data_IF_509345273377
#
_entry.id   IF_509345273377
#
_cell.length_a   1.000
_cell.length_b   1.000
_cell.length_c   1.000
_cell.angle_alpha   90.00
_cell.angle_beta   90.00
_cell.angle_gamma   90.00
#
_symmetry.space_group_name_H-M   'P 1'
#
loop_
_entity.id
_entity.type
_entity.pdbx_description
1 polymer ?
#
# COMPACT_ATOMS: atom_id res chain seq x y z
N UNK A 1 -2.63 -49.55 9.86
CA UNK A 1 -2.45 -47.63 10.21
C UNK A 1 -0.98 -47.71 9.90
N UNK A 2 -0.75 -47.01 8.55
CA UNK A 2 0.90 -46.60 8.15
C UNK A 2 0.86 -45.43 9.30
N UNK A 3 2.14 -45.53 9.70
CA UNK A 3 2.58 -44.32 10.46
C UNK A 3 3.64 -43.35 10.03
N UNK A 4 2.98 -42.58 9.94
CA UNK A 4 3.43 -41.15 9.19
C UNK A 4 4.54 -41.18 9.43
N UNK A 5 5.45 -40.81 8.10
CA UNK A 5 7.75 -40.38 8.59
C UNK A 5 7.80 -38.93 8.78
N UNK A 6 8.64 -39.07 9.61
CA UNK A 6 9.36 -37.60 10.34
C UNK A 6 8.87 -36.39 9.47
N UNK A 7 9.06 -36.70 8.01
CA UNK A 7 9.05 -35.60 6.60
C UNK A 7 7.49 -35.42 7.29
N UNK A 8 6.53 -36.11 7.04
CA UNK A 8 5.03 -35.70 6.28
C UNK A 8 4.54 -35.38 8.04
N UNK A 9 5.07 -35.75 8.92
CA UNK A 9 4.28 -35.10 10.28
C UNK A 9 4.72 -33.34 10.20
N UNK A 10 6.28 -33.18 9.47
CA UNK A 10 6.99 -31.69 9.47
C UNK A 10 5.56 -31.10 8.61
N UNK A 11 5.38 -31.46 7.19
CA UNK A 11 4.66 -31.36 6.07
C UNK A 11 3.56 -30.68 6.55
N UNK A 12 2.97 -31.33 7.72
CA UNK A 12 1.04 -31.40 8.47
C UNK A 12 1.56 -29.86 9.32
N UNK A 13 2.70 -29.85 9.89
CA UNK A 13 2.79 -28.91 11.24
C UNK A 13 2.70 -27.47 10.01
N UNK A 14 3.66 -27.42 9.00
CA UNK A 14 3.69 -26.15 8.21
C UNK A 14 2.48 -25.69 7.88
N UNK A 15 1.59 -27.15 7.25
CA UNK A 15 0.39 -26.68 6.75
C UNK A 15 -0.82 -26.16 7.77
N UNK A 16 -0.58 -26.58 8.97
CA UNK A 16 -1.31 -26.10 9.76
C UNK A 16 -0.84 -24.74 10.29
N UNK A 17 0.73 -24.36 10.84
CA UNK A 17 1.24 -23.03 11.05
C UNK A 17 0.28 -21.84 9.73
N UNK A 18 0.60 -22.39 8.23
CA UNK A 18 0.14 -21.34 7.30
C UNK A 18 -1.53 -21.35 7.57
N UNK A 19 -2.20 -22.46 7.82
CA UNK A 19 -3.61 -22.03 8.15
C UNK A 19 -3.88 -21.68 9.38
N UNK A 20 -3.19 -21.44 9.97
CA UNK A 20 -3.59 -20.70 11.02
C UNK A 20 -3.45 -18.88 11.16
N UNK A 21 -1.91 -18.72 10.03
CA UNK A 21 -1.88 -17.35 9.42
C UNK A 21 -2.73 -17.09 8.86
N UNK A 22 -3.37 -18.19 7.95
CA UNK A 22 -4.72 -17.42 7.09
C UNK A 22 -6.10 -16.89 8.01
N UNK A 23 -5.96 -17.72 9.10
CA UNK A 23 -7.35 -17.33 9.97
C UNK A 23 -7.09 -16.15 10.92
N UNK A 24 -5.55 -15.67 10.54
CA UNK A 24 -5.12 -14.63 11.65
C UNK A 24 -5.33 -14.72 12.84
N UNK A 25 -4.72 -16.02 13.39
CA UNK A 25 -4.77 -16.37 14.64
C UNK A 25 -3.51 -16.91 14.76
N UNK A 26 -2.50 -15.62 14.52
CA UNK A 26 -1.21 -15.38 15.44
C UNK A 26 -0.60 -16.16 16.19
N UNK A 27 -1.20 -15.86 17.52
CA UNK A 27 -0.67 -16.15 18.91
C UNK A 27 -0.51 -18.37 18.79
N UNK A 28 -1.60 -18.50 18.01
CA UNK A 28 -1.39 -20.15 17.88
C UNK A 28 -0.50 -20.47 16.68
N UNK A 29 -0.45 -19.85 15.76
CA UNK A 29 0.25 -19.97 14.79
C UNK A 29 2.04 -20.05 15.34
N UNK A 30 2.25 -18.78 16.37
CA UNK A 30 3.68 -18.54 16.98
C UNK A 30 3.93 -19.77 17.84
N UNK A 31 2.92 -20.07 18.70
CA UNK A 31 3.09 -21.40 19.61
C UNK A 31 3.52 -22.95 18.47
N UNK A 32 2.63 -23.21 17.80
CA UNK A 32 3.06 -23.69 16.56
C UNK A 32 4.36 -24.00 16.03
N UNK A 33 4.58 -23.10 15.46
CA UNK A 33 6.16 -22.78 14.55
C UNK A 33 7.26 -22.94 16.07
N UNK A 34 7.06 -22.28 17.35
CA UNK A 34 7.77 -22.31 18.46
C UNK A 34 8.39 -23.98 18.94
N UNK A 35 6.96 -24.46 18.53
CA UNK A 35 6.95 -25.81 19.14
C UNK A 35 7.90 -26.73 18.13
N UNK A 36 7.83 -26.45 16.69
CA UNK A 36 8.28 -26.82 15.68
C UNK A 36 10.01 -27.08 16.10
N UNK A 37 10.36 -25.53 16.40
CA UNK A 37 11.66 -25.62 16.04
C UNK A 37 12.46 -25.69 17.45
N UNK A 38 11.22 -25.98 18.57
CA UNK A 38 11.96 -26.88 19.49
C UNK A 38 12.51 -27.93 19.51
N UNK A 39 11.79 -29.02 18.77
CA UNK A 39 11.85 -30.73 17.72
C UNK A 39 12.66 -30.56 17.04
N UNK A 40 12.69 -29.62 15.81
CA UNK A 40 13.54 -29.60 14.74
C UNK A 40 14.19 -27.84 14.98
N UNK A 41 15.33 -27.86 15.24
CA UNK A 41 16.17 -26.51 15.38
C UNK A 41 16.69 -25.89 14.33
N UNK A 42 16.85 -26.50 13.45
CA UNK A 42 17.83 -26.86 11.88
C UNK A 42 16.85 -26.43 10.79
N UNK A 43 15.30 -26.36 11.34
CA UNK A 43 14.37 -26.36 10.56
C UNK A 43 14.36 -24.18 10.10
N UNK A 44 15.03 -24.70 8.83
CA UNK A 44 15.30 -22.93 8.12
C UNK A 44 13.43 -22.53 7.78
N UNK A 45 13.04 -23.50 7.43
CA UNK A 45 11.23 -23.20 6.76
C UNK A 45 10.20 -22.63 8.01
N UNK A 46 10.55 -23.65 9.31
CA UNK A 46 9.97 -23.40 10.16
C UNK A 46 10.46 -21.71 11.08
N UNK A 47 11.82 -21.51 10.95
CA UNK A 47 11.99 -19.93 11.35
C UNK A 47 11.61 -18.67 10.23
N UNK A 48 11.24 -19.81 8.73
CA UNK A 48 10.48 -18.49 7.85
C UNK A 48 9.15 -17.74 7.96
N UNK A 49 8.72 -18.89 8.39
CA UNK A 49 6.93 -19.16 9.00
C UNK A 49 7.05 -18.06 10.34
N UNK A 50 7.81 -18.34 11.34
CA UNK A 50 7.92 -17.53 12.36
C UNK A 50 7.79 -15.98 11.98
N UNK A 51 9.13 -15.72 11.02
CA UNK A 51 9.00 -14.93 10.35
C UNK A 51 7.85 -14.18 9.63
N UNK A 52 7.09 -15.33 9.47
CA UNK A 52 6.16 -14.55 8.28
C UNK A 52 4.65 -13.79 9.40
N UNK A 53 4.93 -14.43 10.57
CA UNK A 53 3.80 -14.26 11.35
C UNK A 53 4.18 -12.83 12.44
N UNK A 54 5.30 -12.74 12.19
CA UNK A 54 6.04 -11.08 13.00
C UNK A 54 5.38 -9.99 11.51
N UNK A 55 5.85 -10.32 11.01
CA UNK A 55 5.39 -9.36 9.33
C UNK A 55 3.91 -9.10 10.01
N UNK A 56 2.82 -10.22 9.41
CA UNK A 56 1.33 -9.78 10.04
C UNK A 56 1.37 -9.39 11.15
N UNK A 57 2.02 -9.61 12.21
CA UNK A 57 1.71 -8.87 13.48
C UNK A 57 2.61 -7.35 13.59
N UNK A 58 2.86 -6.86 12.37
CA UNK A 58 3.42 -5.81 12.19
C UNK A 58 5.20 -5.30 13.23
N UNK A 59 5.60 -6.31 13.35
CA UNK A 59 6.71 -6.63 14.44
C UNK A 59 7.79 -6.92 13.62
N UNK A 60 8.36 -5.81 12.56
CA UNK A 60 9.21 -6.07 11.55
C UNK A 60 10.56 -6.41 12.26
N UNK A 61 11.41 -6.01 12.45
CA UNK A 61 12.38 -6.39 13.62
C UNK A 61 12.23 -7.78 14.06
N UNK A 62 11.56 -8.56 14.60
CA UNK A 62 11.55 -9.49 14.88
C UNK A 62 11.33 -10.76 13.99
N UNK A 63 10.95 -9.89 12.70
CA UNK A 63 10.69 -10.89 11.14
C UNK A 63 12.11 -10.85 11.19
N UNK A 64 12.88 -9.47 10.61
CA UNK A 64 13.99 -9.09 10.67
C UNK A 64 15.40 -10.94 10.74
N UNK A 65 15.23 -10.61 12.21
CA UNK A 65 16.07 -11.69 13.39
C UNK A 65 15.78 -12.66 12.64
N UNK A 66 14.31 -13.33 12.78
CA UNK A 66 13.90 -14.72 12.32
C UNK A 66 13.70 -14.96 10.99
N UNK A 67 13.87 -13.56 10.13
CA UNK A 67 14.32 -14.52 8.28
C UNK A 67 15.43 -15.19 8.31
N UNK A 68 16.69 -13.77 9.31
CA UNK A 68 17.99 -13.94 9.06
C UNK A 68 18.19 -15.74 9.84
N UNK A 69 17.80 -15.79 10.89
CA UNK A 69 17.94 -17.09 11.28
C UNK A 69 17.48 -18.63 9.97
N UNK A 70 16.43 -18.03 9.68
CA UNK A 70 16.37 -19.13 8.22
C UNK A 70 17.31 -19.17 7.34
N UNK A 71 17.60 -17.93 6.76
CA UNK A 71 18.67 -18.08 5.72
C UNK A 71 19.87 -17.76 6.09
N UNK A 72 20.80 -18.01 7.56
CA UNK A 72 21.87 -18.50 7.82
C UNK A 72 22.10 -20.32 7.47
N UNK A 73 20.39 -21.03 7.87
CA UNK A 73 20.38 -21.94 7.74
C UNK A 73 20.32 -22.82 6.24
N UNK A 74 19.58 -22.08 5.31
CA UNK A 74 19.07 -22.45 3.93
C UNK A 74 19.08 -20.56 3.04
N UNK A 75 20.30 -20.05 2.94
CA UNK A 75 20.31 -18.88 2.05
C UNK A 75 19.92 -19.03 1.21
N UNK A 76 19.21 -19.74 0.42
CA UNK A 76 17.97 -19.54 -0.55
C UNK A 76 16.78 -20.33 -0.31
N UNK A 77 16.22 -20.14 1.21
CA UNK A 77 14.97 -19.96 1.83
C UNK A 77 13.97 -18.96 0.81
N UNK A 78 13.43 -19.18 -0.19
CA UNK A 78 12.18 -18.30 -0.46
C UNK A 78 11.34 -17.48 0.03
N UNK A 79 10.94 -18.45 1.14
CA UNK A 79 10.13 -17.34 2.09
C UNK A 79 10.71 -16.56 3.28
N UNK A 80 11.67 -16.87 3.58
CA UNK A 80 12.76 -16.05 4.39
C UNK A 80 13.05 -14.59 3.59
N UNK A 81 13.56 -14.74 2.12
CA UNK A 81 13.66 -13.89 1.30
C UNK A 81 12.43 -12.99 0.93
N UNK A 82 11.30 -13.57 0.32
CA UNK A 82 10.09 -12.48 0.43
C UNK A 82 9.87 -11.98 1.82
N UNK A 83 9.87 -12.58 3.20
CA UNK A 83 9.34 -12.21 4.42
C UNK A 83 10.45 -10.39 4.52
N UNK A 84 11.51 -11.28 4.58
CA UNK A 84 12.87 -10.12 4.67
C UNK A 84 12.27 -8.63 3.80
N UNK A 85 11.93 -8.93 2.17
CA UNK A 85 11.66 -7.97 1.56
C UNK A 85 10.12 -6.84 1.87
N UNK A 86 9.72 -7.32 2.45
CA UNK A 86 8.02 -7.20 2.51
C UNK A 86 8.59 -6.46 4.15
N UNK A 87 9.49 -7.22 5.24
CA UNK A 87 9.35 -6.57 6.47
C UNK A 87 10.44 -5.02 6.50
N UNK A 88 11.35 -5.22 5.37
CA UNK A 88 11.93 -3.67 4.99
C UNK A 88 11.46 -2.70 4.36
N UNK A 89 10.20 -3.25 3.33
CA UNK A 89 9.38 -2.01 2.94
C UNK A 89 8.30 -1.95 3.59
N UNK A 90 7.71 -2.93 4.68
CA UNK A 90 6.61 -1.61 5.24
C UNK A 90 6.71 -1.13 6.28
N UNK A 91 8.36 -1.52 6.70
CA UNK A 91 9.19 -0.55 8.03
C UNK A 91 9.63 0.72 7.22
N UNK A 92 8.96 0.67 6.09
CA UNK A 92 9.85 2.35 5.30
C UNK A 92 11.53 1.92 5.13
N UNK A 93 12.25 1.14 4.89
CA UNK A 93 13.34 0.78 5.00
C UNK A 93 13.37 0.23 3.56
N UNK A 94 13.55 1.68 2.43
CA UNK A 94 13.17 1.35 1.00
C UNK A 94 14.49 0.76 0.50
N UNK A 95 15.18 1.06 0.46
CA UNK A 95 17.10 0.84 0.01
C UNK A 95 17.14 -0.45 0.33
N UNK A 96 17.26 -1.20 1.16
CA UNK A 96 17.41 -2.68 1.69
C UNK A 96 16.29 -3.58 1.18
N UNK A 97 14.86 -2.90 1.36
CA UNK A 97 13.88 -3.98 0.49
C UNK A 97 14.15 -4.02 -0.77
N UNK A 98 14.72 -2.87 -0.72
CA UNK A 98 14.99 -3.13 -2.64
C UNK A 98 16.81 -4.28 -3.27
N UNK A 99 17.42 -3.98 -1.83
CA UNK A 99 18.56 -5.43 -2.17
C UNK A 99 17.95 -6.55 -1.53
N UNK A 100 17.10 -6.84 -0.31
CA UNK A 100 16.32 -8.06 -0.52
C UNK A 100 15.63 -8.77 -1.50
N UNK A 101 14.70 -7.92 -2.14
CA UNK A 101 14.02 -8.08 -3.53
C UNK A 101 14.74 -8.62 -4.47
N UNK A 102 16.62 -7.80 -4.47
CA UNK A 102 17.42 -8.45 -5.70
C UNK A 102 17.46 -9.79 -5.57
N UNK A 103 18.21 -10.32 -4.07
CA UNK A 103 18.85 -10.96 -3.40
C UNK A 103 17.49 -12.35 -3.66
N UNK A 104 15.97 -12.09 -3.40
CA UNK A 104 15.36 -12.97 -3.50
C UNK A 104 14.58 -13.18 -4.97
N UNK A 105 15.05 -12.51 -5.83
CA UNK A 105 14.52 -12.38 -7.20
C UNK A 105 15.70 -13.50 -7.75
N UNK A 106 17.03 -13.54 -7.33
CA UNK A 106 18.04 -14.24 -7.40
C UNK A 106 17.79 -15.77 -7.42
N UNK A 107 17.31 -16.24 -5.75
CA UNK A 107 16.56 -17.21 -5.67
C UNK A 107 15.47 -17.93 -6.36
N UNK A 108 14.71 -17.12 -6.53
CA UNK A 108 13.17 -17.06 -7.02
C UNK A 108 12.77 -15.76 -8.14
N UNK A 109 13.45 -15.80 -9.41
CA UNK A 109 12.82 -15.27 -10.86
C UNK A 109 11.42 -14.93 -10.98
N UNK A 110 10.73 -16.08 -10.63
CA UNK A 110 9.57 -16.07 -10.97
C UNK A 110 8.24 -16.19 -10.17
N UNK A 111 8.87 -15.22 -8.56
CA UNK A 111 8.00 -14.94 -7.83
C UNK A 111 7.34 -13.01 -8.30
N UNK A 112 6.63 -13.15 -8.58
CA UNK A 112 6.03 -12.06 -9.40
C UNK A 112 5.70 -10.54 -8.22
N UNK A 113 6.09 -11.09 -6.62
CA UNK A 113 6.07 -9.88 -5.76
C UNK A 113 7.17 -9.32 -5.50
N UNK A 114 8.33 -9.43 -5.56
CA UNK A 114 9.43 -8.50 -5.79
C UNK A 114 9.32 -7.97 -6.76
N UNK A 115 8.90 -8.11 -7.89
CA UNK A 115 8.77 -6.68 -8.77
C UNK A 115 7.88 -5.73 -8.85
N UNK A 116 6.72 -6.63 -7.90
CA UNK A 116 5.64 -5.29 -7.62
C UNK A 116 6.24 -4.29 -6.26
N UNK A 117 7.02 -4.86 -5.36
CA UNK A 117 7.75 -4.23 -4.44
C UNK A 117 8.51 -3.21 -5.19
N UNK A 118 9.20 -3.77 -5.65
CA UNK A 118 10.42 -2.22 -6.28
C UNK A 118 9.66 -1.55 -7.33
N UNK A 119 8.27 -2.36 -7.90
CA UNK A 119 7.60 -0.85 -8.46
C UNK A 119 6.99 -0.23 -7.49
N UNK A 120 6.23 -0.23 -6.39
CA UNK A 120 5.62 0.50 -5.15
C UNK A 120 6.62 1.17 -4.52
N UNK A 121 8.09 0.70 -4.62
CA UNK A 121 9.18 1.84 -4.26
C UNK A 121 9.36 2.86 -5.16
N UNK A 122 9.31 2.47 -6.23
CA UNK A 122 9.69 3.44 -7.33
C UNK A 122 8.50 4.20 -7.73
N UNK A 123 7.35 3.90 -7.46
CA UNK A 123 6.12 4.84 -7.46
C UNK A 123 6.48 6.06 -6.56
N UNK A 124 6.87 5.74 -5.11
CA UNK A 124 7.43 6.71 -4.03
C UNK A 124 8.04 7.01 -4.68
N UNK A 125 9.17 6.98 -5.44
CA UNK A 125 10.16 7.42 -5.32
C UNK A 125 10.04 8.68 -6.72
N UNK A 126 9.09 8.62 -7.02
CA UNK A 126 8.35 9.18 -8.66
C UNK A 126 8.91 8.80 -10.20
N UNK A 127 9.47 7.94 -9.67
CA UNK A 127 10.31 7.25 -10.93
C UNK A 127 9.01 6.27 -12.05
N UNK A 128 8.19 6.95 -12.26
CA UNK A 128 6.96 6.00 -12.92
C UNK A 128 7.16 5.06 -14.14
N UNK A 129 7.45 5.68 -14.87
CA UNK A 129 8.45 4.67 -16.31
C UNK A 129 8.67 3.12 -15.68
N UNK A 130 9.93 3.31 -14.38
CA UNK A 130 10.42 1.88 -14.38
C UNK A 130 9.56 1.33 -13.57
N UNK A 131 8.97 2.01 -12.67
CA UNK A 131 7.48 1.48 -12.05
C UNK A 131 6.64 0.95 -12.77
N UNK A 132 6.14 1.33 -13.71
CA UNK A 132 5.12 0.32 -15.11
C UNK A 132 5.90 -0.81 -15.83
N UNK A 133 7.21 -0.86 -15.82
CA UNK A 133 7.78 -1.48 -15.79
C UNK A 133 8.24 -2.97 -15.41
N UNK A 134 8.22 -2.34 -14.37
CA UNK A 134 8.23 -3.80 -13.11
C UNK A 134 6.59 -4.47 -12.70
N UNK A 135 5.79 -3.73 -13.19
CA UNK A 135 4.40 -4.30 -12.75
C UNK A 135 3.84 -5.09 -13.87
N UNK A 136 4.18 -4.68 -15.05
CA UNK A 136 3.99 -5.12 -16.73
C UNK A 136 4.65 -6.59 -16.34
N UNK A 137 5.72 -6.95 -15.76
CA UNK A 137 7.12 -7.59 -15.18
C UNK A 137 5.88 -8.98 -14.75
N UNK A 138 5.68 -8.01 -13.34
CA UNK A 138 4.47 -9.04 -12.58
C UNK A 138 3.65 -9.13 -13.37
N UNK A 139 2.91 -8.72 -14.21
CA UNK A 139 1.74 -9.10 -14.62
C UNK A 139 2.06 -10.23 -15.61
N UNK A 140 3.14 -10.18 -16.00
CA UNK A 140 3.92 -11.26 -16.99
C UNK A 140 4.22 -12.66 -16.34
N UNK A 141 4.19 -12.50 -15.36
CA UNK A 141 4.19 -13.89 -14.71
C UNK A 141 2.27 -14.17 -13.65
N UNK A 142 2.38 -13.68 -13.46
CA UNK A 142 0.89 -13.63 -13.01
C UNK A 142 0.02 -12.58 -13.62
N UNK A 143 -0.39 -12.84 -14.75
CA UNK A 143 -1.88 -12.27 -15.78
C UNK A 143 -2.60 -11.75 -14.72
N UNK A 144 -3.35 -12.69 -14.13
CA UNK A 144 -4.85 -12.49 -13.32
C UNK A 144 -4.56 -11.59 -11.72
N UNK A 145 -3.62 -10.90 -11.99
CA UNK A 145 -4.21 -10.25 -10.51
C UNK A 145 -4.44 -8.81 -10.13
N UNK A 146 -5.20 -8.68 -9.83
CA UNK A 146 -6.30 -7.61 -9.71
C UNK A 146 -5.55 -6.40 -9.07
N UNK A 147 -4.68 -6.59 -7.76
CA UNK A 147 -3.41 -5.65 -7.23
C UNK A 147 -2.62 -4.87 -8.02
N UNK A 148 -1.75 -5.69 -8.91
CA UNK A 148 -1.21 -5.69 -9.96
C UNK A 148 -1.76 -4.60 -11.22
N UNK A 149 -2.36 -5.19 -11.79
CA UNK A 149 -3.37 -4.66 -12.26
C UNK A 149 -4.09 -2.77 -12.25
N UNK A 150 -4.30 -2.91 -10.84
CA UNK A 150 -4.72 -1.52 -10.42
C UNK A 150 -3.74 -0.68 -9.82
N UNK A 151 -2.36 -1.08 -9.96
CA UNK A 151 -0.78 -0.66 -9.62
C UNK A 151 -0.29 -0.15 -10.68
N UNK A 152 -0.68 -0.75 -12.22
CA UNK A 152 -0.54 -0.40 -13.01
C UNK A 152 -1.27 1.15 -13.79
N UNK A 153 -2.91 0.81 -13.46
CA UNK A 153 -3.71 1.70 -13.78
C UNK A 153 -3.24 3.10 -12.74
N UNK A 154 -2.63 2.60 -12.27
CA UNK A 154 -1.94 3.90 -10.93
C UNK A 154 -0.64 4.95 -11.73
N UNK A 155 -0.42 3.88 -12.06
CA UNK A 155 1.45 4.07 -12.63
C UNK A 155 1.35 5.05 -13.97
N UNK A 156 0.21 4.34 -15.07
CA UNK A 156 -0.59 5.41 -16.12
C UNK A 156 -1.19 6.25 -15.46
N UNK A 157 -1.53 6.41 -14.48
CA UNK A 157 -2.37 7.85 -14.35
C UNK A 157 -1.43 8.30 -14.24
N UNK A 158 -0.20 8.56 -13.39
CA UNK A 158 0.73 9.24 -12.85
C UNK A 158 1.80 9.51 -14.32
N UNK A 159 1.75 9.09 -14.92
CA UNK A 159 2.61 9.36 -16.24
C UNK A 159 1.92 10.55 -17.49
N UNK A 160 0.31 10.52 -17.04
CA UNK A 160 -0.65 11.11 -17.55
C UNK A 160 -1.57 10.59 -18.51
N UNK A 161 -0.93 9.23 -19.01
CA UNK A 161 -1.60 8.09 -19.97
C UNK A 161 -3.58 8.01 -19.66
N UNK A 162 -3.88 8.81 -19.24
CA UNK A 162 -5.14 8.53 -18.54
C UNK A 162 -6.50 7.91 -19.27
N UNK A 163 -6.35 7.59 -19.94
CA UNK A 163 -7.13 6.13 -21.67
C UNK A 163 -6.51 5.26 -21.02
N UNK A 164 -5.42 4.89 -21.08
CA UNK A 164 -5.00 3.58 -20.38
C UNK A 164 -4.87 3.00 -19.07
N UNK A 165 -4.67 4.18 -18.15
CA UNK A 165 -5.06 3.91 -16.91
C UNK A 165 -6.68 3.70 -16.70
N UNK A 166 -7.43 4.23 -17.42
CA UNK A 166 -9.04 3.67 -16.98
C UNK A 166 -9.05 2.38 -17.26
N UNK A 167 -8.86 2.05 -18.57
CA UNK A 167 -8.50 0.62 -19.42
C UNK A 167 -8.34 -0.16 -18.32
N UNK A 168 -6.85 -0.24 -17.58
CA UNK A 168 -6.34 -0.77 -16.44
C UNK A 168 -7.47 -1.11 -15.36
N UNK A 169 -7.78 -0.42 -14.97
CA UNK A 169 -8.85 0.18 -13.87
C UNK A 169 -9.90 -0.78 -14.30
N UNK A 170 -10.80 -0.42 -15.23
CA UNK A 170 -11.91 -1.39 -15.59
C UNK A 170 -11.27 -3.24 -15.25
N UNK A 171 -10.31 -3.32 -16.14
CA UNK A 171 -9.69 -5.03 -16.16
C UNK A 171 -9.27 -5.17 -14.67
N UNK A 172 -8.68 -4.32 -13.81
CA UNK A 172 -8.66 -4.78 -12.39
C UNK A 172 -9.95 -5.39 -11.71
N UNK A 173 -11.11 -4.34 -11.87
CA UNK A 173 -12.17 -4.54 -11.00
C UNK A 173 -13.13 -6.10 -12.14
N UNK A 174 -12.48 -6.02 -13.01
CA UNK A 174 -13.17 -7.50 -13.49
C UNK A 174 -12.77 -8.79 -12.95
N UNK A 175 -11.53 -8.66 -12.38
CA UNK A 175 -10.57 -9.68 -11.84
C UNK A 175 -11.21 -10.05 -10.43
N UNK A 176 -12.54 -9.68 -10.01
CA UNK A 176 -13.49 -10.05 -8.91
C UNK A 176 -12.40 -9.82 -6.96
N UNK A 177 -12.40 -7.88 -6.97
CA UNK A 177 -11.78 -7.37 -6.33
C UNK A 177 -11.92 -7.86 -4.91
N UNK A 178 -11.43 -8.29 -3.94
CA UNK A 178 -12.16 -8.41 -2.60
C UNK A 178 -10.89 -8.14 -1.70
N UNK A 179 -9.81 -7.07 -2.15
CA UNK A 179 -8.97 -6.24 -1.59
C UNK A 179 -9.44 -4.69 -0.99
N UNK A 180 -9.63 -4.27 -0.22
CA UNK A 180 -9.43 -3.01 0.00
C UNK A 180 -8.14 -2.49 0.08
N UNK A 181 -6.96 -2.87 0.56
CA UNK A 181 -6.01 -2.10 -0.57
C UNK A 181 -5.98 -1.99 -2.28
N UNK A 182 -6.57 -2.93 -2.94
CA UNK A 182 -7.07 -2.74 -4.02
C UNK A 182 -7.59 -1.38 -4.95
N UNK A 183 -9.08 -1.64 -3.74
CA UNK A 183 -9.94 -0.30 -4.35
C UNK A 183 -9.22 0.60 -3.69
N UNK A 184 -8.28 1.01 -2.43
CA UNK A 184 -7.35 2.24 -2.05
C UNK A 184 -6.36 2.69 -3.46
N UNK A 185 -5.54 2.06 -4.39
CA UNK A 185 -5.46 1.96 -5.40
C UNK A 185 -5.53 2.22 -6.53
N UNK A 186 -7.15 1.71 -6.69
CA UNK A 186 -8.06 2.20 -7.90
C UNK A 186 -8.50 3.23 -7.75
N UNK A 187 -8.69 3.76 -6.37
CA UNK A 187 -9.12 5.40 -6.22
C UNK A 187 -8.17 6.39 -6.58
N UNK A 188 -6.64 6.23 -5.85
CA UNK A 188 -5.92 6.80 -6.26
C UNK A 188 -5.68 7.67 -7.69
N UNK A 189 -5.51 6.42 -8.63
CA UNK A 189 -5.82 5.87 -9.73
C UNK A 189 -6.61 7.11 -10.65
N UNK A 190 -7.97 6.95 -9.64
CA UNK A 190 -8.78 7.72 -10.31
C UNK A 190 -9.18 8.95 -10.17
N UNK A 191 -8.11 9.48 -8.69
CA UNK A 191 -7.64 11.01 -8.26
C UNK A 191 -6.77 11.83 -9.39
N UNK A 192 -5.72 10.30 -9.81
CA UNK A 192 -4.71 10.92 -10.58
C UNK A 192 -5.38 11.94 -12.00
N UNK A 193 -6.41 11.04 -12.42
CA UNK A 193 -7.13 11.24 -13.72
C UNK A 193 -8.09 12.37 -13.30
N UNK A 194 -8.14 12.78 -11.94
CA UNK A 194 -9.26 13.83 -11.82
C UNK A 194 -10.61 12.99 -11.97
N UNK A 195 -10.81 12.19 -11.99
CA UNK A 195 -12.60 11.59 -11.14
C UNK A 195 -12.90 10.90 -10.82
N UNK A 196 -13.58 12.47 -9.55
CA UNK A 196 -13.66 12.00 -8.26
C UNK A 196 -14.47 11.19 -7.88
N UNK A 197 -15.58 11.28 -8.78
CA UNK A 197 -16.64 10.03 -8.49
C UNK A 197 -15.99 8.82 -8.56
N UNK A 198 -15.24 8.24 -9.47
CA UNK A 198 -15.00 7.43 -9.52
C UNK A 198 -14.10 7.14 -8.60
N UNK A 199 -13.26 8.07 -7.67
CA UNK A 199 -11.95 7.87 -6.37
C UNK A 199 -13.27 7.54 -5.79
N UNK A 200 -14.54 8.38 -5.20
CA UNK A 200 -15.10 8.24 -4.35
C UNK A 200 -15.82 6.96 -4.13
N UNK A 201 -16.56 6.38 -5.12
CA UNK A 201 -16.50 5.06 -5.18
C UNK A 201 -15.82 3.84 -4.50
N UNK A 202 -14.71 4.20 -5.35
CA UNK A 202 -13.52 3.26 -4.78
C UNK A 202 -13.35 2.83 -3.24
N UNK A 203 -13.13 4.44 -2.66
CA UNK A 203 -12.61 4.17 -1.63
C UNK A 203 -14.73 3.91 -0.42
N UNK A 204 -15.27 4.16 -1.11
CA UNK A 204 -16.42 3.08 -0.33
C UNK A 204 -16.39 1.54 -0.07
N UNK A 205 -16.22 1.24 -1.21
CA UNK A 205 -15.61 -0.05 -1.27
C UNK A 205 -14.33 -0.63 -0.32
N UNK A 206 -13.25 0.53 -0.79
CA UNK A 206 -12.33 0.05 0.36
C UNK A 206 -12.79 -0.20 1.50
N UNK A 207 -13.31 1.07 2.12
CA UNK A 207 -14.01 1.51 3.77
C UNK A 207 -15.03 0.48 3.89
N UNK A 208 -15.47 -0.09 3.23
CA UNK A 208 -16.64 -1.20 3.45
C UNK A 208 -16.13 -2.86 3.81
N UNK A 209 -14.90 -2.83 2.91
CA UNK A 209 -14.07 -4.76 3.21
C UNK A 209 -13.39 -4.35 4.75
N UNK A 210 -12.73 -2.95 5.04
CA UNK A 210 -11.90 -2.40 6.17
C UNK A 210 -12.08 -1.16 6.68
N UNK A 211 -13.19 -1.31 7.66
CA UNK A 211 -13.85 0.26 8.14
C UNK A 211 -12.94 0.53 9.52
N UNK A 212 -11.98 -0.39 9.32
CA UNK A 212 -10.97 0.19 10.87
C UNK A 212 -9.15 0.80 10.11
N UNK A 213 -9.26 0.10 8.78
CA UNK A 213 -7.89 1.16 8.45
C UNK A 213 -8.15 2.40 8.23
N UNK A 214 -6.77 3.00 9.10
CA UNK A 214 -6.99 4.74 9.07
C UNK A 214 -6.63 5.13 8.21
N UNK A 215 -5.47 4.97 7.35
CA UNK A 215 -5.05 5.27 6.25
C UNK A 215 -6.43 5.21 4.99
N UNK A 216 -7.48 4.15 4.92
CA UNK A 216 -8.66 4.23 4.36
C UNK A 216 -9.78 4.98 4.42
N UNK A 217 -9.48 5.22 6.14
CA UNK A 217 -10.88 6.16 6.16
C UNK A 217 -9.98 7.52 5.82
N UNK A 218 -8.94 8.05 6.65
CA UNK A 218 -8.47 9.45 6.11
C UNK A 218 -8.75 9.34 4.63
N UNK A 219 -8.12 8.86 3.43
CA UNK A 219 -8.69 8.55 2.38
C UNK A 219 -10.38 9.26 1.49
N UNK A 220 -11.02 8.33 2.68
CA UNK A 220 -12.22 8.45 2.28
C UNK A 220 -12.35 9.96 2.57
N UNK A 221 -12.44 10.08 3.73
CA UNK A 221 -12.38 11.76 4.59
C UNK A 221 -12.21 12.84 3.23
N UNK A 222 -10.73 12.32 2.56
CA UNK A 222 -10.32 13.74 1.95
C UNK A 222 -11.15 13.58 0.39
N UNK A 223 -11.44 12.60 0.01
CA UNK A 223 -11.94 12.29 -1.63
C UNK A 223 -13.77 12.89 -1.37
N UNK A 224 -14.38 12.73 -0.03
CA UNK A 224 -15.33 13.07 0.15
C UNK A 224 -15.29 15.11 0.14
N UNK A 225 -14.13 15.60 0.85
CA UNK A 225 -14.44 16.81 0.50
C UNK A 225 -13.67 17.47 -0.89
N UNK A 226 -12.92 16.77 -1.57
CA UNK A 226 -12.69 16.57 -3.02
C UNK A 226 -13.91 16.54 -4.01
N UNK A 227 -14.64 16.02 -3.44
CA UNK A 227 -16.00 16.08 -4.23
C UNK A 227 -16.69 17.76 -4.43
N UNK A 228 -16.46 18.31 -3.31
CA UNK A 228 -17.35 19.40 -3.33
C UNK A 228 -16.27 20.10 -4.47
N UNK A 229 -16.91 20.66 -5.53
CA UNK A 229 -16.63 21.94 -6.51
C UNK A 229 -16.41 23.38 -6.11
N UNK A 230 -16.79 23.64 -4.83
CA UNK A 230 -15.74 24.51 -4.35
C UNK A 230 -14.97 24.28 -3.54
N UNK A 231 -14.30 23.42 -2.88
CA UNK A 231 -13.21 22.63 -2.24
C UNK A 231 -12.17 22.73 -3.20
N UNK A 232 -12.34 22.33 -4.24
CA UNK A 232 -11.78 21.78 -5.51
C UNK A 232 -11.00 23.35 -6.02
N UNK A 233 -11.58 24.04 -6.50
CA UNK A 233 -11.68 25.60 -7.03
C UNK A 233 -10.96 26.40 -6.27
N UNK A 234 -11.13 26.23 -4.41
CA UNK A 234 -9.73 26.75 -3.51
C UNK A 234 -8.68 26.02 -3.60
N UNK A 235 -8.61 24.77 -4.11
CA UNK A 235 -7.00 24.27 -4.03
C UNK A 235 -6.30 24.10 -4.86
N UNK A 236 -7.45 24.75 -5.95
CA UNK A 236 -6.85 24.76 -7.63
C UNK A 236 -5.25 25.37 -7.69
N UNK A 237 -5.23 26.64 -6.71
CA UNK A 237 -4.14 27.48 -6.51
C UNK A 237 -2.82 26.65 -6.26
N UNK A 238 -2.95 25.74 -5.32
CA UNK A 238 -2.03 24.92 -4.11
C UNK A 238 -1.67 23.77 -5.05
N UNK A 239 -2.55 23.19 -5.51
CA UNK A 239 -2.00 22.24 -6.61
C UNK A 239 -0.96 22.72 -7.97
N UNK A 240 -1.11 23.72 -8.75
CA UNK A 240 -0.24 24.71 -9.23
C UNK A 240 1.22 24.74 -8.47
N UNK A 241 1.04 25.21 -7.62
CA UNK A 241 2.35 25.24 -6.37
C UNK A 241 3.49 24.49 -6.28
N UNK A 242 2.65 22.95 -6.14
CA UNK A 242 3.17 21.76 -5.51
C UNK A 242 4.09 20.91 -6.78
N UNK A 243 3.70 21.70 -8.39
CA UNK A 243 4.51 21.32 -9.49
C UNK A 243 5.71 22.56 -9.95
N UNK A 244 5.83 23.66 -8.69
CA UNK A 244 6.95 24.10 -8.93
C UNK A 244 7.96 24.67 -8.27
N UNK A 245 9.55 25.12 -8.87
CA UNK A 245 10.48 25.04 -7.59
C UNK A 245 10.37 25.60 -6.54
N UNK A 246 10.61 25.14 -5.36
CA UNK A 246 10.56 26.02 -4.29
C UNK A 246 10.92 27.49 -4.40
N UNK A 247 11.71 28.22 -5.52
CA UNK A 247 11.68 29.54 -5.64
C UNK A 247 11.18 30.30 -6.41
N UNK A 248 10.19 29.42 -7.02
CA UNK A 248 9.17 30.24 -7.55
C UNK A 248 7.85 30.51 -7.42
N UNK A 249 7.83 29.27 -6.19
CA UNK A 249 6.45 29.79 -5.24
C UNK A 249 6.73 31.12 -4.04
N UNK A 250 8.08 31.22 -3.99
CA UNK A 250 8.44 32.36 -3.07
C UNK A 250 8.73 33.24 -3.82
N UNK A 251 8.71 33.62 -5.30
CA UNK A 251 8.94 34.69 -6.31
C UNK A 251 7.17 35.20 -6.03
N UNK A 252 6.68 34.09 -6.29
CA UNK A 252 4.78 34.55 -6.43
C UNK A 252 4.14 34.88 -5.23
N UNK A 253 4.68 34.39 -4.04
CA UNK A 253 4.62 34.95 -2.75
C UNK A 253 4.92 36.53 -2.29
N UNK A 254 5.95 36.83 -2.85
CA UNK A 254 6.49 38.03 -2.81
C UNK A 254 5.89 39.53 -3.80
N UNK A 255 5.98 38.79 -4.75
CA UNK A 255 5.00 39.54 -5.92
C UNK A 255 4.19 39.78 -5.21
N UNK A 256 3.02 38.63 -4.59
CA UNK A 256 1.58 39.28 -3.94
C UNK A 256 1.64 39.79 -3.29
N UNK A 257 2.92 39.85 -2.10
CA UNK A 257 2.26 40.53 -0.70
C UNK A 257 2.57 41.86 -1.02
N UNK A 258 3.59 42.43 -2.54
CA UNK A 258 3.77 43.83 -3.05
C UNK A 258 2.22 44.47 -3.73
N UNK A 259 2.20 43.68 -4.33
CA UNK A 259 1.27 44.22 -4.88
C UNK A 259 -0.37 44.05 -4.74
N UNK A 260 -0.95 43.04 -3.58
CA UNK A 260 -2.14 42.84 -3.35
C UNK A 260 -2.25 42.39 -1.76
N UNK A 261 -1.55 43.27 -0.91
CA UNK A 261 -1.63 42.75 0.02
C UNK A 261 -2.94 42.70 0.85
N UNK A 262 -4.25 43.39 0.48
CA UNK A 262 -5.35 43.19 0.75
C UNK A 262 -6.16 42.12 0.73
N UNK A 263 -5.88 41.60 -0.72
CA UNK A 263 -6.43 40.48 -1.07
C UNK A 263 -5.70 38.94 -1.20
N UNK A 264 -4.74 39.28 -0.44
CA UNK A 264 -3.90 37.79 -0.13
C UNK A 264 -4.53 37.22 1.65
N UNK A 265 -4.82 38.70 2.37
CA UNK A 265 -5.21 38.28 3.46
C UNK A 265 -6.91 37.97 3.12
N UNK A 266 -7.50 38.21 2.75
CA UNK A 266 -9.05 38.01 2.37
C UNK A 266 -9.09 36.26 1.79
N UNK A 267 -8.24 36.10 0.52
CA UNK A 267 -7.65 34.84 0.37
C UNK A 267 -7.89 33.84 1.37
N UNK A 268 -6.73 34.00 2.47
CA UNK A 268 -6.22 33.40 3.66
C UNK A 268 -7.37 33.06 4.37
N UNK A 269 -8.20 34.20 4.77
CA UNK A 269 -9.61 34.07 5.49
C UNK A 269 -10.36 33.07 4.88
N UNK A 270 -11.08 33.14 3.40
CA UNK A 270 -11.75 32.58 2.31
C UNK A 270 -11.22 31.12 2.69
N UNK A 271 -9.90 30.93 2.11
CA UNK A 271 -9.37 29.53 2.47
C UNK A 271 -9.47 28.87 4.04
N UNK A 272 -9.34 29.37 4.92
CA UNK A 272 -9.54 28.61 5.67
C UNK A 272 -10.66 28.48 6.73
N UNK A 273 -11.92 29.12 5.83
CA UNK A 273 -13.14 28.87 6.20
C UNK A 273 -14.16 27.97 5.47
N UNK A 274 -13.41 27.77 3.95
CA UNK A 274 -13.88 26.99 3.49
C UNK A 274 -13.34 25.11 3.74
N UNK A 275 -12.19 25.52 4.08
CA UNK A 275 -11.37 24.40 4.51
C UNK A 275 -12.35 23.77 5.99
N UNK A 276 -12.30 24.53 6.91
CA UNK A 276 -13.59 24.24 8.14
C UNK A 276 -15.00 24.01 7.94
N UNK A 277 -15.52 24.94 6.98
CA UNK A 277 -16.98 24.59 6.69
C UNK A 277 -16.85 23.15 5.89
N UNK A 278 -15.64 22.87 4.81
CA UNK A 278 -16.20 21.17 4.68
C UNK A 278 -16.12 20.53 5.09
N UNK A 279 -15.07 20.45 6.15
CA UNK A 279 -14.57 19.47 7.67
C UNK A 279 -15.94 19.36 8.15
N UNK A 280 -16.65 20.49 8.66
CA UNK A 280 -17.94 20.53 9.41
C UNK A 280 -18.82 19.61 8.00
N UNK A 281 -19.01 19.94 7.01
CA UNK A 281 -20.03 19.26 6.58
C UNK A 281 -19.70 17.88 6.09
N UNK A 282 -18.45 17.61 5.91
CA UNK A 282 -18.07 15.99 5.92
C UNK A 282 -18.50 15.73 7.57
N UNK A 283 -18.27 16.03 8.81
CA UNK A 283 -18.58 15.59 9.80
C UNK A 283 -19.89 15.44 10.00
N UNK A 284 -20.64 16.82 9.74
CA UNK A 284 -22.11 16.24 9.90
C UNK A 284 -22.54 15.21 8.73
N UNK A 285 -22.30 14.77 7.75
CA UNK A 285 -22.74 14.01 6.84
C UNK A 285 -22.71 12.31 7.20
N UNK A 286 -21.32 12.42 8.14
CA UNK A 286 -20.91 10.83 8.60
C UNK A 286 -21.63 10.91 9.90
N UNK A 287 -21.41 11.70 11.00
CA UNK A 287 -21.56 11.38 12.33
C UNK A 287 -23.35 12.13 12.62
N UNK A 288 -23.80 12.78 11.84
CA UNK A 288 -24.91 14.12 11.93
C UNK A 288 -24.35 14.93 12.85
N UNK A 289 -25.90 15.81 13.37
CA UNK A 289 -25.36 16.72 14.13
C UNK A 289 -24.87 16.38 15.64
N UNK A 290 -23.82 16.00 16.30
CA UNK A 290 -22.88 15.68 17.39
C UNK A 290 -22.30 16.72 17.64
N UNK A 291 -22.28 17.97 18.40
CA UNK A 291 -21.28 18.73 19.36
C UNK A 291 -21.21 17.66 20.36
N UNK A 292 -19.79 17.02 20.54
CA UNK A 292 -19.34 16.88 21.50
C UNK A 292 -19.37 17.90 22.65
N UNK A 293 -19.93 17.82 23.45
CA UNK A 293 -19.32 18.29 25.29
C UNK A 293 -17.95 18.19 25.39
#
# INVERSE_FOLDING_TARGET
>A
MSSMTNAEAIDVRYSRISHLIGLKRYKEATEEAEALLRDEPEDDQAYALLALIYVHTEQYDAALHWSSESLKRDPENRLAWLVRTNAYHDSDKLDKALDAATEGMRVDPYEPHYYFIRANIYLKRGRYAEAKSYIETALDIRPNNAAYMASLSYAEALLGNHAASRQHAREALNLSVESDTTFLILAWSAEQRGDYEENLNMLKEAIRLDPNDKQIREAYMEGLQKSYKMYRILLAPFTLFKRMKPWQVLLIWLGAAIIFRPLLLIFIIVYVLTHWLTKLLVHVKLFGWSFKK
#
